data_IF_273946388530
#
_entry.id   IF_273946388530
#
_cell.length_a   1.000
_cell.length_b   1.000
_cell.length_c   1.000
_cell.angle_alpha   90.00
_cell.angle_beta   90.00
_cell.angle_gamma   90.00
#
_symmetry.space_group_name_H-M   'P 1'
#
loop_
_entity.id
_entity.type
_entity.pdbx_description
1 polymer ?
#
# COMPACT_ATOMS: atom_id res chain seq x y z
N UNK A 1 8.01 -13.59 13.38
CA UNK A 1 8.74 -13.04 12.08
C UNK A 1 8.90 -11.23 12.12
N UNK A 2 9.51 -10.67 11.97
CA UNK A 2 9.65 -9.29 11.83
C UNK A 2 8.34 -8.95 11.27
N UNK A 3 7.40 -7.82 11.39
CA UNK A 3 6.44 -7.72 10.46
C UNK A 3 6.41 -7.15 8.82
N UNK A 4 7.71 -6.83 8.93
CA UNK A 4 8.22 -6.17 7.37
C UNK A 4 7.79 -7.24 6.57
N UNK A 5 8.52 -8.62 7.03
CA UNK A 5 8.52 -9.61 6.12
C UNK A 5 7.15 -10.47 5.64
N UNK A 6 6.43 -10.04 6.05
CA UNK A 6 4.75 -10.57 5.60
C UNK A 6 3.78 -8.77 4.89
N UNK A 7 4.67 -8.03 5.28
CA UNK A 7 3.66 -7.06 4.81
C UNK A 7 3.75 -6.99 3.64
N UNK A 8 2.43 -5.75 2.10
CA UNK A 8 3.64 -5.64 1.17
C UNK A 8 4.25 -4.82 0.78
N UNK A 9 4.54 -4.44 -0.61
CA UNK A 9 5.62 -3.03 -1.04
C UNK A 9 4.83 -2.22 -0.36
N UNK A 10 5.72 -1.04 0.12
CA UNK A 10 4.83 0.52 -0.16
C UNK A 10 4.89 0.99 -1.47
N UNK A 11 4.10 1.45 -1.98
CA UNK A 11 3.46 1.96 -3.23
C UNK A 11 2.09 2.63 -3.46
N UNK A 12 1.81 2.92 -4.75
CA UNK A 12 0.62 3.90 -5.08
C UNK A 12 0.22 4.06 -6.09
N UNK A 13 -0.94 4.09 -6.47
CA UNK A 13 -1.75 3.64 -7.77
C UNK A 13 -1.75 4.92 -8.64
N UNK A 14 -1.93 4.59 -10.00
CA UNK A 14 -1.98 5.99 -11.09
C UNK A 14 -3.03 6.36 -11.09
N UNK A 15 -3.62 8.07 -11.45
CA UNK A 15 -5.38 8.45 -11.68
C UNK A 15 -4.94 8.04 -13.01
N UNK A 16 -6.48 7.95 -13.29
CA UNK A 16 -6.73 7.70 -15.07
C UNK A 16 -6.25 8.53 -16.06
N UNK A 17 -6.43 9.74 -15.27
CA UNK A 17 -5.04 10.74 -16.05
C UNK A 17 -3.32 9.89 -16.67
N UNK A 18 -3.20 10.02 -15.52
CA UNK A 18 -1.72 9.32 -15.64
C UNK A 18 -1.29 8.09 -16.31
N UNK A 19 -2.76 7.00 -16.26
CA UNK A 19 -2.20 6.07 -17.04
C UNK A 19 -3.04 6.15 -18.57
N UNK A 20 -3.73 7.07 -18.77
CA UNK A 20 -4.28 7.49 -19.96
C UNK A 20 -2.61 8.08 -20.93
N UNK A 21 -2.17 9.34 -19.84
CA UNK A 21 -0.90 9.46 -20.46
C UNK A 21 0.42 8.63 -21.15
N UNK A 22 0.34 7.71 -20.36
CA UNK A 22 1.69 6.90 -19.91
C UNK A 22 1.62 5.39 -20.50
N UNK A 23 0.63 5.27 -20.97
CA UNK A 23 0.10 3.41 -21.24
C UNK A 23 -1.16 3.52 -21.89
N UNK A 24 -1.91 4.63 -22.18
CA UNK A 24 -3.02 4.22 -23.60
C UNK A 24 -4.06 3.86 -22.64
N UNK A 25 -4.14 3.76 -20.99
CA UNK A 25 -5.18 3.04 -20.85
C UNK A 25 -6.70 4.26 -20.01
N UNK A 26 -7.55 3.50 -20.04
CA UNK A 26 -8.63 4.63 -19.65
C UNK A 26 -8.67 4.67 -18.06
N UNK A 27 -8.67 3.64 -17.27
CA UNK A 27 -8.75 3.45 -16.31
C UNK A 27 -7.52 3.93 -15.18
N UNK A 28 -7.44 4.61 -14.48
CA UNK A 28 -6.52 4.13 -13.05
C UNK A 28 -6.82 3.39 -12.05
N UNK A 29 -6.38 3.19 -10.90
CA UNK A 29 -6.88 1.94 -10.20
C UNK A 29 -6.95 3.01 -8.51
N UNK A 30 -8.31 2.97 -8.56
CA UNK A 30 -9.07 2.91 -6.94
C UNK A 30 -8.90 1.84 -6.34
N UNK A 31 -8.81 1.41 -5.31
CA UNK A 31 -8.55 0.42 -4.56
C UNK A 31 -9.69 0.58 -2.48
N UNK A 32 -9.76 -0.65 -2.34
CA UNK A 32 -10.31 -0.45 -0.98
C UNK A 32 -10.03 -1.99 -0.08
N UNK A 33 -9.27 -1.70 1.16
CA UNK A 33 -9.28 -3.00 2.44
C UNK A 33 -10.82 -2.75 3.28
N UNK A 34 -10.88 -3.82 2.94
CA UNK A 34 -12.20 -4.64 4.03
C UNK A 34 -11.67 -5.20 5.12
N UNK A 35 -11.28 -4.70 5.65
CA UNK A 35 -10.45 -6.00 7.65
C UNK A 35 -11.30 -6.97 7.91
N UNK A 36 -11.66 -7.89 7.22
CA UNK A 36 -12.35 -9.27 7.78
C UNK A 36 -11.52 -9.85 9.18
N UNK A 37 -10.50 -9.85 9.11
CA UNK A 37 -9.45 -10.17 10.74
C UNK A 37 -8.85 -9.48 10.91
N UNK A 38 -8.88 -9.48 11.99
CA UNK A 38 -7.18 -8.45 12.92
C UNK A 38 -6.75 -8.88 13.80
N UNK A 39 -5.65 -9.38 14.16
CA UNK A 39 -5.13 -10.37 14.67
C UNK A 39 -3.34 -9.07 15.63
N UNK A 40 -3.35 -9.63 16.37
CA UNK A 40 -2.27 -8.96 17.45
C UNK A 40 -1.27 -8.60 16.30
N UNK A 41 -0.69 -7.23 16.42
CA UNK A 41 0.19 -6.96 15.39
C UNK A 41 -0.05 -6.90 14.27
N UNK A 42 -1.00 -6.75 13.51
CA UNK A 42 -1.98 -6.20 12.25
C UNK A 42 -1.63 -4.76 12.24
N UNK A 43 -1.34 -4.39 11.20
CA UNK A 43 -0.69 -3.02 10.72
C UNK A 43 -1.23 -2.87 9.50
N UNK A 44 -1.59 -1.39 9.17
CA UNK A 44 -2.15 -0.94 7.59
C UNK A 44 -1.52 0.42 7.69
N UNK A 45 -0.98 0.58 6.48
CA UNK A 45 0.49 1.67 6.31
C UNK A 45 -0.36 2.72 5.68
N UNK A 46 -0.50 3.82 5.52
CA UNK A 46 -1.10 4.93 4.43
C UNK A 46 -0.94 6.21 4.58
N UNK A 47 -0.35 6.67 3.60
CA UNK A 47 -0.36 8.15 3.79
C UNK A 47 0.79 8.46 3.95
N UNK A 48 1.31 9.82 3.60
CA UNK A 48 2.69 10.29 4.67
C UNK A 48 2.51 11.04 6.21
N UNK A 49 3.04 11.00 6.81
CA UNK A 49 2.68 11.75 8.08
C UNK A 49 2.73 12.64 7.64
N UNK A 50 2.35 13.92 8.85
CA UNK A 50 2.06 14.96 8.55
C UNK A 50 3.17 15.75 7.91
N UNK A 51 4.29 15.30 9.23
CA UNK A 51 5.22 16.09 8.73
C UNK A 51 6.95 15.07 8.29
N UNK A 52 6.70 13.91 7.05
CA UNK A 52 7.30 13.92 6.81
C UNK A 52 7.86 14.52 5.61
N UNK A 53 9.20 14.53 5.33
CA UNK A 53 9.73 14.98 4.12
C UNK A 53 10.07 14.17 2.91
N UNK A 54 8.87 14.21 1.50
CA UNK A 54 8.42 13.56 0.82
C UNK A 54 9.88 13.35 -0.50
N UNK A 55 10.35 14.45 -0.66
CA UNK A 55 11.89 14.74 -1.47
C UNK A 55 12.94 13.46 -0.86
N UNK A 56 12.81 13.83 0.71
CA UNK A 56 13.91 12.68 1.31
C UNK A 56 13.40 11.27 1.00
N UNK A 57 12.34 10.78 1.50
CA UNK A 57 11.54 9.91 1.14
C UNK A 57 12.10 9.41 -0.25
N UNK A 58 11.97 9.67 -0.95
CA UNK A 58 12.30 9.54 -2.95
C UNK A 58 13.46 9.12 -2.89
N UNK A 59 14.48 10.25 -2.19
CA UNK A 59 15.98 10.21 -2.06
C UNK A 59 16.21 8.73 -1.69
N UNK A 60 15.76 8.54 -0.20
CA UNK A 60 15.71 7.07 0.33
C UNK A 60 15.85 5.68 -0.91
N UNK A 61 14.86 6.07 -1.24
CA UNK A 61 14.01 4.95 -2.15
C UNK A 61 15.04 4.90 -3.02
N UNK A 62 15.90 6.09 -3.71
CA UNK A 62 16.81 5.75 -4.93
C UNK A 62 18.32 4.86 -4.53
N UNK A 63 18.51 5.67 -3.38
CA UNK A 63 19.40 5.08 -2.74
C UNK A 63 19.53 3.83 -2.49
N UNK A 64 18.29 3.63 -2.13
CA UNK A 64 18.47 1.87 -1.32
C UNK A 64 18.13 0.97 -2.87
N UNK A 65 17.54 1.79 -3.69
CA UNK A 65 17.21 0.17 -5.12
C UNK A 65 16.48 -1.00 -4.12
N UNK A 66 16.04 -0.83 -3.51
CA UNK A 66 15.58 -1.92 -2.64
C UNK A 66 16.24 -2.76 -2.44
N UNK A 67 17.93 -2.73 -2.71
CA UNK A 67 18.87 -3.58 -2.19
C UNK A 67 18.98 -3.67 -0.58
N UNK A 68 19.16 -1.91 -0.17
CA UNK A 68 19.48 -1.14 1.22
C UNK A 68 18.05 -1.31 2.12
N UNK A 69 18.45 -1.74 3.37
CA UNK A 69 17.40 -1.21 4.12
C UNK A 69 17.22 -0.06 4.28
N UNK A 70 16.00 0.89 4.29
CA UNK A 70 15.82 2.41 4.61
C UNK A 70 14.93 1.82 6.43
N UNK A 71 15.78 2.03 7.00
CA UNK A 71 16.27 1.85 8.32
C UNK A 71 14.95 2.62 9.22
N UNK A 72 14.66 3.71 8.46
CA UNK A 72 13.78 4.81 9.39
C UNK A 72 12.62 5.02 8.58
N UNK A 73 12.22 4.02 7.35
CA UNK A 73 10.98 3.87 6.49
C UNK A 73 9.71 4.72 7.87
N UNK A 74 9.60 4.16 8.70
CA UNK A 74 8.24 4.53 9.62
C UNK A 74 8.38 5.74 9.78
N UNK A 75 9.18 6.44 9.71
CA UNK A 75 8.93 8.18 9.87
C UNK A 75 8.38 8.59 9.01
N UNK A 76 8.16 8.32 7.80
CA UNK A 76 7.66 8.36 6.48
C UNK A 76 6.05 8.67 6.24
N UNK A 77 5.72 7.07 6.85
CA UNK A 77 4.64 6.58 6.32
C UNK A 77 3.51 6.11 7.82
N UNK A 78 2.67 6.92 7.12
CA UNK A 78 1.30 6.65 8.38
C UNK A 78 1.33 5.53 8.84
N UNK A 79 0.89 4.68 10.06
CA UNK A 79 0.58 3.64 10.41
C UNK A 79 -0.89 3.69 11.17
N UNK A 80 -1.95 3.32 10.69
CA UNK A 80 -3.25 2.61 11.03
C UNK A 80 -3.44 1.18 11.69
N UNK A 81 -3.57 0.85 12.74
CA UNK A 81 -3.69 -0.56 13.31
C UNK A 81 -5.22 -0.66 12.86
N UNK A 82 -5.25 -2.04 12.33
CA UNK A 82 -6.58 -2.29 11.82
C UNK A 82 -7.26 -3.23 12.97
N UNK A 83 -8.67 -2.64 12.81
CA UNK A 83 -9.98 -3.69 13.15
C UNK A 83 -10.74 -4.45 12.68
N UNK A 84 -11.00 -5.17 12.77
CA UNK A 84 -11.98 -6.03 12.33
C UNK A 84 -13.23 -5.51 11.63
N UNK A 85 -14.19 -5.14 10.31
CA UNK A 85 -14.89 -4.70 10.29
C UNK A 85 -14.56 -2.71 9.47
N UNK A 86 -13.49 -2.60 9.56
CA UNK A 86 -12.72 -1.31 8.89
C UNK A 86 -12.50 -1.32 7.40
N UNK A 87 -12.75 -0.40 7.04
CA UNK A 87 -12.84 0.06 5.66
C UNK A 87 -11.99 1.17 5.39
N UNK A 88 -10.63 0.51 4.35
CA UNK A 88 -10.07 1.80 3.86
C UNK A 88 -10.12 1.99 2.44
N UNK A 89 -10.34 3.03 2.12
CA UNK A 89 -10.18 4.33 1.15
C UNK A 89 -8.94 4.38 0.39
N UNK A 90 -8.49 3.70 -0.60
CA UNK A 90 -6.84 3.95 -1.40
C UNK A 90 -7.24 4.66 -2.83
N UNK A 91 -7.63 6.17 -3.17
CA UNK A 91 -7.77 6.68 -4.47
C UNK A 91 -6.32 6.68 -4.84
N UNK A 92 -6.04 6.94 -5.62
CA UNK A 92 -4.60 7.18 -5.99
C UNK A 92 -4.52 8.09 -5.74
N UNK A 93 -2.40 8.29 -5.83
CA UNK A 93 -1.94 9.27 -4.98
C UNK A 93 -1.91 8.66 -3.97
N UNK A 94 -2.26 8.01 -3.01
CA UNK A 94 -2.19 7.41 -1.44
C UNK A 94 -1.21 6.49 -1.84
N UNK A 95 0.11 6.98 -1.06
CA UNK A 95 1.09 5.60 -0.64
C UNK A 95 0.53 5.04 0.29
N UNK A 96 0.33 3.54 0.12
CA UNK A 96 0.33 2.29 0.97
C UNK A 96 0.72 1.26 1.02
N UNK A 97 0.39 0.10 2.05
CA UNK A 97 0.52 -0.80 2.02
C UNK A 97 -0.20 -1.66 3.20
N UNK A 98 -0.47 -2.83 2.94
CA UNK A 98 -0.92 -3.30 4.47
C UNK A 98 0.18 -4.56 4.68
N UNK A 99 0.18 -4.70 6.39
CA UNK A 99 1.03 -5.60 7.29
C UNK A 99 0.82 -7.39 7.25
N UNK A 100 1.26 -7.69 7.35
CA UNK A 100 0.36 -9.11 8.26
C UNK A 100 -0.49 -9.08 9.29
N UNK A 101 -0.52 -10.22 9.53
CA UNK A 101 -1.41 -10.42 11.04
C UNK A 101 -3.30 -10.18 10.86
N UNK A 102 -2.88 -9.68 9.19
CA UNK A 102 -4.68 -9.59 9.34
C UNK A 102 -5.32 -10.22 7.93
N UNK A 103 -6.82 -10.23 7.71
CA UNK A 103 -7.46 -10.88 6.69
C UNK A 103 -7.89 -9.85 5.95
N UNK A 104 -7.46 -9.29 4.41
CA UNK A 104 -8.00 -8.33 4.03
C UNK A 104 -8.86 -8.62 2.97
N UNK A 105 -10.19 -8.66 2.60
CA UNK A 105 -10.86 -8.52 1.33
C UNK A 105 -10.39 -6.83 0.72
N UNK A 106 -9.54 -7.40 -0.85
CA UNK A 106 -9.65 -6.06 -1.39
C UNK A 106 -10.38 -6.30 -2.53
N UNK A 107 -10.45 -4.86 -2.97
CA UNK A 107 -11.54 -4.85 -4.31
C UNK A 107 -10.65 -3.70 -4.97
N UNK A 108 -10.89 -3.87 -6.37
CA UNK A 108 -10.16 -2.20 -6.79
C UNK A 108 -10.61 -1.99 -7.89
N UNK A 109 -10.48 -0.97 -8.76
CA UNK A 109 -11.51 -0.41 -10.21
C UNK A 109 -11.21 -1.09 -11.17
N UNK A 110 -9.70 -1.31 -11.09
CA UNK A 110 -8.86 -2.03 -12.28
C UNK A 110 -9.07 -3.59 -12.83
N UNK A 111 -9.65 -3.54 -14.30
CA UNK A 111 -9.50 -4.88 -14.49
C UNK A 111 -8.33 -5.07 -15.15
N UNK A 112 -7.69 -6.36 -14.44
CA UNK A 112 -6.33 -6.47 -14.87
C UNK A 112 -6.41 -6.61 -16.37
N UNK A 113 -6.27 -5.14 -17.28
CA UNK A 113 -6.08 -5.69 -19.20
C UNK A 113 -4.65 -5.82 -18.77
N UNK A 114 -4.39 -6.61 -19.68
CA UNK A 114 -3.01 -7.33 -20.05
C UNK A 114 -2.02 -7.60 -18.50
N UNK A 115 -2.68 -8.02 -17.84
CA UNK A 115 -2.10 -8.97 -16.58
C UNK A 115 -1.10 -7.52 -15.55
N UNK A 116 -1.34 -6.33 -16.08
CA UNK A 116 -0.90 -5.30 -15.12
C UNK A 116 -1.67 -3.82 -13.76
N UNK A 117 -1.66 -4.40 -12.83
CA UNK A 117 -2.04 -4.01 -11.58
C UNK A 117 -2.13 -2.85 -11.64
N UNK A 118 -1.42 -2.21 -12.00
CA UNK A 118 -0.35 -0.35 -12.23
C UNK A 118 -0.36 -0.29 -10.57
N UNK A 119 0.32 -0.86 -9.74
CA UNK A 119 0.81 -0.94 -8.36
C UNK A 119 2.04 -0.64 -8.28
N UNK A 120 2.38 0.93 -8.50
CA UNK A 120 4.03 1.36 -9.05
C UNK A 120 4.58 1.31 -6.98
N UNK A 121 5.58 0.18 -6.91
CA UNK A 121 6.32 -0.09 -5.80
C UNK A 121 7.39 1.16 -5.67
N UNK A 122 7.56 1.69 -4.52
CA UNK A 122 9.27 2.39 -4.15
C UNK A 122 9.85 1.52 -2.78
N UNK A 123 9.36 1.27 -2.56
CA UNK A 123 10.00 -0.23 -1.09
C UNK A 123 9.44 -0.99 -0.65
N UNK A 124 10.00 -2.23 -1.31
CA UNK A 124 9.57 -4.21 -0.68
C UNK A 124 10.99 -4.29 0.62
N UNK A 125 11.07 -3.03 1.57
CA UNK A 125 11.90 -4.09 2.26
C UNK A 125 13.07 -4.35 2.65
N UNK A 126 13.86 -4.30 1.10
CA UNK A 126 14.87 -4.97 0.27
C UNK A 126 14.93 -6.28 0.96
N UNK A 127 13.80 -7.21 0.96
CA UNK A 127 13.74 -8.40 0.97
C UNK A 127 13.98 -9.32 -0.39
N UNK A 128 14.67 -10.36 0.05
CA UNK A 128 14.93 -11.24 -1.08
C UNK A 128 13.71 -12.14 -1.62
N UNK A 129 13.76 -12.32 -3.03
CA UNK A 129 12.77 -12.64 -3.69
C UNK A 129 12.77 -14.43 -3.90
N UNK A 130 11.66 -14.81 -4.11
CA UNK A 130 11.75 -16.68 -4.34
C UNK A 130 12.38 -16.46 -5.00
N UNK A 131 13.73 -17.81 -4.91
CA UNK A 131 14.63 -18.12 -5.82
C UNK A 131 14.31 -19.50 -6.58
N UNK A 132 13.61 -19.63 -7.06
CA UNK A 132 13.11 -21.11 -8.19
C UNK A 132 13.90 -21.79 -8.30
N UNK A 133 15.39 -21.65 -8.52
CA UNK A 133 16.53 -22.90 -8.89
C UNK A 133 16.87 -23.47 -6.92
N UNK A 134 16.86 -22.52 -6.47
CA UNK A 134 17.25 -22.83 -4.87
C UNK A 134 15.78 -22.75 -3.71
N UNK A 135 14.89 -22.96 -4.74
CA UNK A 135 13.66 -23.25 -3.52
C UNK A 135 13.71 -22.55 -2.41
N UNK A 136 14.14 -21.19 -2.63
CA UNK A 136 14.11 -20.18 -0.86
C UNK A 136 13.72 -19.24 -1.28
N UNK A 137 13.60 -17.90 -0.45
CA UNK A 137 13.63 -16.90 -0.72
C UNK A 137 15.51 -16.49 -0.29
N UNK A 138 15.62 -16.30 -1.54
CA UNK A 138 17.16 -15.57 -1.41
C UNK A 138 17.41 -14.63 -3.11
N UNK A 139 16.52 -14.91 -3.75
CA UNK A 139 16.49 -14.35 -4.94
C UNK A 139 17.08 -13.00 -4.88
N UNK A 140 17.29 -12.45 -5.53
CA UNK A 140 17.44 -10.44 -5.69
C UNK A 140 16.12 -9.77 -5.28
N UNK A 141 16.23 -8.40 -4.80
CA UNK A 141 15.24 -7.94 -4.31
C UNK A 141 14.27 -7.31 -5.57
N UNK A 142 12.72 -7.24 -5.40
CA UNK A 142 12.23 -6.50 -6.61
C UNK A 142 13.01 -5.51 -6.97
N UNK A 143 12.89 -5.04 -8.01
CA UNK A 143 12.85 -3.64 -8.63
C UNK A 143 11.72 -3.00 -8.25
N UNK A 144 12.26 -1.64 -8.17
CA UNK A 144 11.18 -0.76 -7.88
C UNK A 144 10.79 0.55 -9.10
N UNK A 145 9.30 0.81 -9.07
CA UNK A 145 9.22 1.61 -10.01
C UNK A 145 9.18 3.46 -9.45
N UNK A 146 10.65 3.18 -9.32
CA UNK A 146 11.00 4.64 -8.67
C UNK A 146 10.59 5.89 -9.75
N UNK A 147 10.25 5.37 -11.22
CA UNK A 147 10.52 6.76 -12.39
C UNK A 147 8.98 7.38 -12.01
N UNK A 148 7.89 6.42 -11.86
CA UNK A 148 6.33 6.19 -12.11
C UNK A 148 6.12 6.79 -10.83
N UNK A 149 6.49 6.04 -9.80
CA UNK A 149 6.33 7.09 -8.19
C UNK A 149 6.72 8.06 -7.76
N UNK A 150 7.45 8.72 -8.35
CA UNK A 150 8.26 10.46 -7.98
C UNK A 150 7.27 11.16 -9.24
N UNK A 151 6.39 10.39 -10.53
CA UNK A 151 5.88 11.43 -11.20
C UNK A 151 4.58 11.52 -10.22
N UNK A 152 3.73 10.28 -9.48
CA UNK A 152 2.79 10.80 -8.89
C UNK A 152 2.58 11.85 -8.01
N UNK A 153 1.24 12.27 -7.97
CA UNK A 153 0.91 13.17 -7.24
C UNK A 153 1.28 12.60 -5.13
N UNK A 154 1.54 12.88 -4.36
CA UNK A 154 1.93 12.35 -3.15
C UNK A 154 0.92 13.19 -1.65
N UNK A 155 0.19 13.69 -2.16
CA UNK A 155 -0.31 14.77 -1.26
C UNK A 155 -0.80 14.49 -0.44
N UNK A 156 -1.45 13.02 -0.29
CA UNK A 156 -1.92 12.45 1.14
C UNK A 156 -1.47 12.38 2.27
N UNK A 157 -1.68 13.31 3.15
CA UNK A 157 -0.88 13.01 4.26
C UNK A 157 -1.93 12.40 5.52
N UNK A 158 -0.87 12.50 6.80
CA UNK A 158 -1.92 11.11 7.66
C UNK A 158 -3.51 12.11 8.43
N UNK A 159 -3.18 13.34 8.53
CA UNK A 159 -4.38 13.74 8.68
C UNK A 159 -5.71 13.96 8.01
N UNK A 160 -5.15 14.09 6.49
CA UNK A 160 -6.17 14.04 5.79
C UNK A 160 -6.34 12.33 5.52
N UNK A 161 -5.84 11.27 5.47
CA UNK A 161 -6.29 9.84 5.81
C UNK A 161 -7.06 9.96 6.17
N UNK A 162 -6.88 10.26 7.89
CA UNK A 162 -7.69 9.57 9.16
C UNK A 162 -9.24 10.58 9.00
N UNK A 163 -9.18 11.51 8.24
CA UNK A 163 -10.53 12.36 8.06
C UNK A 163 -11.29 11.90 7.03
N UNK A 164 -10.84 11.04 6.03
CA UNK A 164 -11.58 11.34 4.51
C UNK A 164 -11.18 9.70 4.21
N UNK A 165 -10.59 8.88 5.06
CA UNK A 165 -9.80 7.29 4.05
C UNK A 165 -10.43 6.09 5.15
N UNK A 166 -10.23 6.51 6.23
CA UNK A 166 -10.77 5.68 7.40
C UNK A 166 -12.12 5.23 7.69
N UNK A 167 -12.75 4.21 7.82
CA UNK A 167 -14.14 4.24 8.12
C UNK A 167 -14.05 2.84 8.90
N UNK A 168 -14.73 3.16 9.73
CA UNK A 168 -15.18 2.07 10.81
C UNK A 168 -16.89 1.78 10.95
N UNK A 169 -17.42 0.68 10.84
CA UNK A 169 -18.43 -0.17 11.14
C UNK A 169 -19.61 0.69 11.88
N UNK A 170 -20.96 0.92 11.24
CA UNK A 170 -21.79 1.28 12.16
C UNK A 170 -23.04 0.42 11.83
N UNK A 171 -23.29 -0.26 13.24
CA UNK A 171 -24.61 -0.92 13.13
C UNK A 171 -26.01 -0.09 13.00
N UNK A 172 -26.62 -0.55 11.43
CA UNK A 172 -27.62 0.10 11.19
C UNK A 172 -28.91 -0.65 11.60
N UNK A 173 -28.89 -1.60 11.65
CA UNK A 173 -29.53 -3.27 12.10
C UNK A 173 -29.16 -4.03 12.38
N UNK A 174 -29.66 -4.99 13.55
CA UNK A 174 -29.54 -5.98 14.43
C UNK A 174 -30.32 -7.28 14.23
N UNK A 175 -29.57 -8.10 13.63
CA UNK A 175 -30.45 -9.25 13.48
C UNK A 175 -30.35 -10.73 14.20
N UNK A 176 -30.66 -11.71 14.22
CA UNK A 176 -30.00 -13.02 14.75
C UNK A 176 -28.78 -13.79 14.32
N UNK A 177 -28.89 -13.07 12.98
CA UNK A 177 -28.23 -14.02 11.94
C UNK A 177 -27.00 -13.41 11.41
N UNK A 178 -26.96 -11.96 11.25
CA UNK A 178 -26.42 -10.85 11.08
C UNK A 178 -26.73 -9.21 11.27
N UNK A 179 -25.53 -8.65 11.14
CA UNK A 179 -26.05 -7.09 11.00
C UNK A 179 -25.79 -6.35 10.05
N UNK A 180 -26.77 -5.21 9.76
CA UNK A 180 -26.30 -4.31 8.91
C UNK A 180 -25.77 -3.05 9.13
#
# INVERSE_FOLDING_TARGET
>A
QPAERISMPMHIHPSSKYVADHFDEPLGRYETYYIAEAYEGANTWMGFKDDADIEEWERLCEESQNIKPIDNWKDFIANWPPKEGDLYLIPPGTMHGHGGNQMVLEMDTNPSINGTEYSFFEYDFARPSWDDNAKTMTGKPLKMHLEHGRNMEKTRRASWVKDNLLSTPKVIKWTKEYFI
#
